data_IF_950645001066
#
_entry.id   IF_950645001066
#
_cell.length_a   1.000
_cell.length_b   1.000
_cell.length_c   1.000
_cell.angle_alpha   90.00
_cell.angle_beta   90.00
_cell.angle_gamma   90.00
#
_symmetry.space_group_name_H-M   'P 1'
#
loop_
_entity.id
_entity.type
_entity.pdbx_description
1 polymer ?
#
# COMPACT_ATOMS: atom_id res chain seq x y z
N UNK A 1 28.05 -47.31 -49.20
CA UNK A 1 27.16 -47.33 -48.15
C UNK A 1 27.30 -46.92 -47.07
N UNK A 2 27.10 -45.92 -46.29
CA UNK A 2 26.25 -44.68 -46.45
C UNK A 2 26.49 -43.73 -45.59
N UNK A 3 27.08 -42.72 -45.90
CA UNK A 3 27.59 -41.05 -45.82
C UNK A 3 26.44 -40.27 -45.70
N UNK A 4 25.63 -40.50 -44.97
CA UNK A 4 24.47 -39.49 -44.88
C UNK A 4 23.60 -39.43 -43.58
N UNK A 5 24.01 -39.45 -42.06
CA UNK A 5 23.79 -39.32 -41.16
C UNK A 5 24.36 -38.08 -40.47
N UNK A 6 24.43 -36.90 -40.71
CA UNK A 6 25.15 -35.66 -40.30
C UNK A 6 25.30 -34.29 -40.12
N UNK A 7 24.18 -34.09 -40.92
CA UNK A 7 23.58 -32.44 -40.78
C UNK A 7 22.46 -31.96 -40.14
N UNK A 8 21.40 -32.88 -39.43
CA UNK A 8 20.27 -32.63 -38.78
C UNK A 8 20.52 -31.77 -37.50
N UNK A 9 21.65 -32.83 -36.53
CA UNK A 9 21.98 -32.75 -35.56
C UNK A 9 22.63 -31.06 -35.42
N UNK A 10 23.19 -30.65 -36.21
CA UNK A 10 23.94 -29.89 -36.15
C UNK A 10 22.88 -28.25 -35.85
N UNK A 11 21.78 -28.47 -37.17
CA UNK A 11 20.74 -27.44 -37.05
C UNK A 11 19.89 -26.92 -35.65
N UNK A 12 19.74 -28.53 -35.38
CA UNK A 12 18.90 -28.93 -34.19
C UNK A 12 19.12 -28.10 -32.70
N UNK A 13 20.75 -27.99 -32.39
CA UNK A 13 21.06 -27.70 -31.56
C UNK A 13 21.01 -25.52 -31.77
N UNK A 14 21.40 -25.53 -32.87
CA UNK A 14 21.46 -23.81 -33.10
C UNK A 14 19.88 -23.36 -33.00
N UNK A 15 18.78 -23.87 -33.69
CA UNK A 15 17.85 -24.09 -33.25
C UNK A 15 17.34 -23.78 -31.99
N UNK A 16 17.71 -24.62 -31.08
CA UNK A 16 17.52 -24.72 -29.59
C UNK A 16 18.32 -23.53 -28.91
N UNK A 17 19.48 -23.43 -29.33
CA UNK A 17 20.17 -22.14 -28.40
C UNK A 17 19.25 -20.71 -28.93
N UNK A 18 18.86 -20.41 -30.31
CA UNK A 18 18.19 -19.34 -31.17
C UNK A 18 16.79 -19.30 -30.42
N UNK A 19 15.79 -20.00 -29.99
CA UNK A 19 14.65 -20.24 -29.01
C UNK A 19 15.22 -20.06 -27.56
N UNK A 20 16.02 -20.54 -26.95
CA UNK A 20 16.37 -19.86 -25.49
C UNK A 20 16.83 -18.73 -25.60
N UNK A 21 17.79 -18.33 -26.64
CA UNK A 21 18.24 -16.86 -26.54
C UNK A 21 16.95 -15.50 -26.62
N UNK A 22 16.07 -16.07 -27.78
CA UNK A 22 14.61 -15.55 -28.39
C UNK A 22 13.52 -15.01 -26.56
N UNK A 23 13.85 -16.62 -25.97
CA UNK A 23 13.05 -16.78 -24.59
C UNK A 23 13.68 -16.43 -23.69
N UNK A 24 14.93 -15.73 -23.63
CA UNK A 24 15.52 -14.73 -22.45
C UNK A 24 15.15 -13.74 -22.83
N UNK A 25 14.82 -13.20 -23.78
CA UNK A 25 15.14 -11.74 -23.99
C UNK A 25 13.29 -11.20 -24.43
N UNK A 26 12.47 -12.24 -24.42
CA UNK A 26 11.12 -12.11 -24.58
C UNK A 26 10.97 -11.82 -23.03
N UNK A 27 11.03 -12.73 -21.90
CA UNK A 27 11.26 -12.78 -21.27
C UNK A 27 11.87 -11.21 -19.98
N UNK A 28 12.75 -10.81 -20.56
CA UNK A 28 13.56 -9.71 -20.38
C UNK A 28 12.82 -8.62 -20.79
N UNK A 29 11.83 -8.39 -21.94
CA UNK A 29 11.28 -7.30 -22.35
C UNK A 29 10.15 -7.54 -21.53
N UNK A 30 9.29 -8.51 -21.43
CA UNK A 30 8.22 -8.77 -20.78
C UNK A 30 8.09 -7.99 -18.52
N UNK A 31 9.48 -8.31 -18.37
CA UNK A 31 9.80 -7.64 -17.24
C UNK A 31 10.30 -6.33 -16.89
N UNK A 32 10.63 -5.60 -18.20
CA UNK A 32 10.58 -4.49 -18.45
C UNK A 32 10.04 -3.64 -18.65
N UNK A 33 8.47 -4.06 -19.39
CA UNK A 33 7.37 -3.64 -19.17
C UNK A 33 6.45 -3.80 -18.32
N UNK A 34 6.41 -4.88 -17.46
CA UNK A 34 5.92 -4.83 -16.12
C UNK A 34 6.40 -3.68 -14.94
N UNK A 35 7.88 -3.57 -15.05
CA UNK A 35 8.39 -2.66 -14.13
C UNK A 35 7.75 -0.73 -14.43
N UNK A 36 7.93 -1.12 -15.90
CA UNK A 36 7.38 0.21 -16.07
C UNK A 36 6.13 0.78 -15.88
N UNK A 37 5.42 -0.37 -16.06
CA UNK A 37 3.66 -0.14 -15.90
C UNK A 37 3.57 0.15 -14.37
N UNK A 38 3.91 -0.64 -13.92
CA UNK A 38 4.24 -0.24 -11.92
C UNK A 38 4.94 0.93 -11.50
N UNK A 39 5.91 1.67 -12.15
CA UNK A 39 6.64 2.91 -11.97
C UNK A 39 5.57 3.87 -12.38
N UNK A 40 4.45 3.79 -13.60
CA UNK A 40 3.65 5.16 -13.94
C UNK A 40 2.57 5.06 -13.45
N UNK A 41 2.44 3.52 -12.84
CA UNK A 41 1.18 3.81 -11.84
C UNK A 41 1.18 4.48 -10.19
N UNK A 42 2.24 4.54 -9.65
CA UNK A 42 3.06 4.99 -8.44
C UNK A 42 2.63 6.13 -8.76
N UNK A 43 3.62 7.30 -9.78
CA UNK A 43 3.77 8.54 -10.12
C UNK A 43 2.56 9.18 -10.19
N UNK A 44 1.55 8.50 -10.62
CA UNK A 44 0.31 9.27 -11.47
C UNK A 44 -0.56 9.01 -9.97
N UNK A 45 -0.22 8.01 -8.84
CA UNK A 45 -1.16 7.93 -7.67
C UNK A 45 -0.46 8.96 -6.79
N UNK A 46 0.62 9.65 -6.86
CA UNK A 46 1.31 10.80 -6.15
C UNK A 46 1.10 11.62 -6.71
N UNK A 47 0.89 12.08 -7.77
CA UNK A 47 0.83 13.56 -8.11
C UNK A 47 -0.69 13.56 -8.50
N UNK A 48 -1.70 12.74 -8.78
CA UNK A 48 -3.36 12.78 -8.59
C UNK A 48 -3.59 13.29 -6.54
N UNK A 49 -2.87 12.60 -6.37
CA UNK A 49 -3.02 13.01 -4.67
C UNK A 49 -3.47 14.38 -4.04
N UNK A 50 -4.34 14.61 -3.21
CA UNK A 50 -4.99 15.84 -2.88
C UNK A 50 -3.85 16.55 -2.32
N UNK A 51 -3.20 15.99 -1.54
CA UNK A 51 -2.21 16.73 -0.93
C UNK A 51 -1.05 17.01 -1.39
N UNK A 52 -0.73 16.08 -2.33
CA UNK A 52 0.33 16.31 -3.79
C UNK A 52 0.07 17.63 -4.62
N UNK A 53 -1.50 18.11 -4.96
CA UNK A 53 -1.84 19.29 -5.61
C UNK A 53 -2.20 20.68 -4.64
N UNK A 54 -2.09 20.16 -3.32
CA UNK A 54 -1.92 21.07 -2.19
C UNK A 54 -0.91 22.05 -2.24
N UNK A 55 0.24 21.15 -1.93
CA UNK A 55 1.77 21.34 -1.42
C UNK A 55 2.28 21.69 -2.87
N UNK A 56 2.15 21.04 -4.04
CA UNK A 56 2.82 21.41 -4.92
C UNK A 56 1.63 21.64 -6.16
N UNK A 57 1.23 22.90 -5.98
CA UNK A 57 0.30 23.07 -7.51
C UNK A 57 0.44 23.19 -8.59
N UNK A 58 1.98 23.66 -8.98
CA UNK A 58 1.98 23.73 -10.38
C UNK A 58 3.22 22.99 -10.77
N UNK A 59 3.15 21.67 -10.17
CA UNK A 59 3.96 20.76 -10.28
C UNK A 59 4.42 20.50 -11.72
N UNK A 60 3.46 20.04 -12.35
CA UNK A 60 3.61 20.10 -13.90
C UNK A 60 3.49 20.93 -14.88
N UNK A 61 3.31 22.41 -14.31
CA UNK A 61 3.09 23.48 -15.26
C UNK A 61 4.38 24.51 -15.57
N UNK A 62 4.94 24.73 -14.21
CA UNK A 62 5.96 25.55 -13.72
C UNK A 62 7.35 24.50 -13.73
N UNK A 63 8.22 24.34 -14.83
CA UNK A 63 9.30 23.72 -15.45
C UNK A 63 10.39 24.51 -14.93
N UNK A 64 10.19 26.11 -14.41
CA UNK A 64 11.41 26.78 -14.14
C UNK A 64 11.81 26.56 -12.41
N UNK A 65 10.83 25.63 -11.27
CA UNK A 65 10.82 25.88 -10.13
C UNK A 65 11.38 24.73 -9.92
N UNK A 66 12.82 24.80 -9.27
CA UNK A 66 14.04 24.04 -9.02
C UNK A 66 13.63 22.83 -7.98
N UNK A 67 13.02 23.30 -7.33
CA UNK A 67 12.01 22.31 -5.86
C UNK A 67 11.03 21.19 -6.77
N UNK A 68 10.48 22.09 -7.63
CA UNK A 68 9.65 20.74 -8.50
C UNK A 68 9.99 20.18 -9.43
N UNK A 69 10.96 20.62 -9.95
CA UNK A 69 11.46 19.48 -10.86
C UNK A 69 12.60 18.67 -9.91
N UNK A 70 12.96 19.15 -8.83
CA UNK A 70 13.79 18.26 -8.13
C UNK A 70 12.41 17.16 -7.23
N UNK A 71 11.81 17.52 -6.87
CA UNK A 71 10.13 16.93 -6.10
C UNK A 71 9.94 15.44 -7.59
N UNK A 72 9.94 15.99 -8.50
CA UNK A 72 9.63 14.85 -9.52
C UNK A 72 10.48 13.83 -10.01
N UNK A 73 11.90 14.26 -9.69
CA UNK A 73 13.02 13.73 -9.62
C UNK A 73 12.99 12.42 -8.92
N UNK A 74 12.42 12.88 -7.58
CA UNK A 74 12.99 12.07 -6.10
C UNK A 74 11.40 11.10 -6.88
N UNK A 75 10.02 11.66 -6.76
CA UNK A 75 9.19 11.18 -7.54
C UNK A 75 9.32 9.93 -8.19
N UNK A 76 10.35 9.68 -9.14
CA UNK A 76 10.48 9.19 -10.31
C UNK A 76 11.74 7.73 -9.52
N UNK A 77 12.41 8.35 -8.64
CA UNK A 77 13.73 7.37 -8.25
C UNK A 77 12.82 6.60 -7.08
N UNK A 78 11.34 7.02 -6.55
CA UNK A 78 10.80 5.99 -5.37
C UNK A 78 9.77 5.72 -6.13
N UNK A 79 9.51 5.69 -7.10
CA UNK A 79 8.33 4.80 -7.90
C UNK A 79 9.30 3.85 -8.01
N UNK A 80 10.25 3.97 -8.98
CA UNK A 80 11.33 2.86 -9.33
C UNK A 80 11.99 2.06 -8.37
N UNK A 81 11.79 2.35 -6.92
CA UNK A 81 12.35 1.50 -5.97
C UNK A 81 11.36 0.75 -5.39
N UNK A 82 10.51 1.57 -5.25
CA UNK A 82 9.00 0.80 -5.20
C UNK A 82 8.13 -0.11 -6.30
N UNK A 83 8.72 -0.30 -7.54
CA UNK A 83 8.10 -1.15 -8.51
C UNK A 83 8.86 -2.56 -8.79
N UNK A 84 10.23 -2.05 -8.17
CA UNK A 84 11.03 -3.56 -8.42
C UNK A 84 10.66 -4.29 -6.95
N UNK A 85 9.97 -3.52 -5.86
CA UNK A 85 9.81 -4.29 -4.36
C UNK A 85 8.04 -5.07 -4.86
N UNK A 86 7.56 -4.07 -5.58
CA UNK A 86 5.93 -4.92 -5.98
C UNK A 86 6.30 -5.96 -7.31
N UNK A 87 7.13 -6.04 -7.79
CA UNK A 87 7.58 -7.02 -8.73
C UNK A 87 8.07 -8.08 -7.84
N UNK A 88 8.77 -7.96 -7.36
CA UNK A 88 9.27 -9.29 -6.45
C UNK A 88 8.13 -9.48 -5.84
N UNK A 89 7.34 -9.23 -4.98
CA UNK A 89 5.94 -9.43 -4.23
C UNK A 89 4.89 -10.25 -5.04
N UNK A 90 4.60 -9.73 -6.59
CA UNK A 90 4.34 -10.33 -7.51
C UNK A 90 4.86 -11.58 -7.79
N UNK A 91 6.16 -11.50 -7.98
CA UNK A 91 6.66 -13.05 -8.35
C UNK A 91 6.33 -13.88 -7.07
N UNK A 92 6.62 -13.77 -6.04
CA UNK A 92 6.87 -14.59 -4.97
C UNK A 92 5.03 -15.08 -4.70
N UNK A 93 4.24 -14.09 -4.58
CA UNK A 93 2.72 -14.11 -4.65
C UNK A 93 2.46 -15.31 -5.55
N UNK A 94 2.39 -15.14 -6.94
CA UNK A 94 2.79 -16.25 -8.24
C UNK A 94 2.85 -17.42 -7.92
N UNK A 95 4.64 -17.32 -6.93
CA UNK A 95 4.85 -18.76 -7.05
C UNK A 95 4.37 -19.35 -5.85
N UNK A 96 4.45 -18.59 -4.72
CA UNK A 96 3.09 -19.50 -3.39
C UNK A 96 2.93 -18.37 -2.55
N UNK A 97 1.31 -18.40 -3.70
CA UNK A 97 0.55 -17.41 -2.61
C UNK A 97 -0.17 -17.65 -1.20
N UNK A 98 0.23 -18.84 -0.89
CA UNK A 98 -0.21 -19.71 0.63
C UNK A 98 0.60 -19.11 1.56
N UNK A 99 1.89 -19.07 1.48
CA UNK A 99 3.45 -18.47 1.77
C UNK A 99 3.30 -16.76 1.95
N UNK A 100 2.75 -16.24 0.48
CA UNK A 100 2.46 -14.88 0.68
C UNK A 100 1.71 -14.44 1.46
N UNK A 101 0.49 -15.27 1.74
CA UNK A 101 -0.83 -14.62 2.67
C UNK A 101 -0.46 -14.29 4.23
N UNK A 102 0.30 -14.98 4.50
CA UNK A 102 1.02 -15.12 5.93
C UNK A 102 1.91 -13.75 5.89
N UNK A 103 2.44 -14.05 5.06
CA UNK A 103 3.69 -12.41 5.14
C UNK A 103 3.58 -11.32 6.15
N UNK A 104 4.30 -10.85 6.80
CA UNK A 104 4.12 -9.76 7.83
C UNK A 104 3.90 -8.46 6.88
N UNK A 105 2.88 -7.86 6.71
CA UNK A 105 3.05 -6.15 6.05
C UNK A 105 4.02 -5.76 6.54
N UNK A 106 4.38 -5.56 7.65
CA UNK A 106 5.48 -4.73 8.50
C UNK A 106 6.47 -4.81 7.57
N UNK A 107 7.07 -5.94 6.60
CA UNK A 107 7.97 -5.62 5.99
C UNK A 107 7.92 -5.30 5.04
N UNK A 108 6.53 -5.47 4.25
CA UNK A 108 6.46 -4.23 3.28
C UNK A 108 6.58 -2.92 3.39
N UNK A 109 5.96 -2.32 4.54
CA UNK A 109 6.24 -0.65 5.02
C UNK A 109 7.77 -0.49 5.33
N UNK A 110 8.07 -1.66 6.22
CA UNK A 110 9.95 -1.40 5.84
C UNK A 110 10.56 -0.93 4.62
N UNK A 111 10.46 -2.27 3.67
CA UNK A 111 10.85 -2.13 2.59
C UNK A 111 10.56 -0.69 1.78
N UNK A 112 9.67 0.05 2.05
CA UNK A 112 8.84 1.03 1.07
C UNK A 112 9.46 2.42 2.29
N UNK A 113 9.63 1.98 3.69
CA UNK A 113 10.00 3.54 4.32
C UNK A 113 11.51 3.31 3.89
N UNK A 114 12.29 2.38 3.46
CA UNK A 114 13.85 2.29 3.13
C UNK A 114 13.92 3.15 1.72
N UNK A 115 12.90 2.86 0.81
CA UNK A 115 12.84 3.46 -0.47
C UNK A 115 12.29 4.97 -0.23
N UNK A 116 11.42 5.50 0.53
CA UNK A 116 11.15 6.68 0.77
C UNK A 116 12.50 7.71 1.44
N UNK A 117 12.92 7.18 2.44
CA UNK A 117 14.54 7.62 2.74
C UNK A 117 16.07 7.64 2.47
N UNK A 118 15.80 7.11 0.93
CA UNK A 118 16.76 6.53 0.46
C UNK A 118 16.32 8.25 -0.77
N UNK A 119 15.41 8.67 -1.40
CA UNK A 119 14.81 8.84 -2.59
C UNK A 119 14.17 10.40 -2.40
N UNK A 120 13.64 10.72 -0.76
CA UNK A 120 13.42 12.00 -0.66
C UNK A 120 13.78 12.91 0.26
N UNK A 121 13.76 14.39 0.10
CA UNK A 121 14.53 14.94 1.10
C UNK A 121 13.61 15.73 2.18
N UNK A 122 14.30 15.67 3.30
CA UNK A 122 13.27 15.89 4.41
C UNK A 122 12.17 16.73 4.36
N UNK A 123 12.09 17.65 3.68
CA UNK A 123 11.01 18.53 3.21
C UNK A 123 9.41 17.44 2.48
N UNK A 124 9.88 16.76 1.60
CA UNK A 124 9.35 16.47 0.75
C UNK A 124 8.96 14.53 1.39
N UNK A 125 9.33 14.27 2.56
CA UNK A 125 9.19 13.27 3.07
C UNK A 125 7.96 13.35 3.56
N UNK A 126 7.78 14.34 4.56
CA UNK A 126 6.74 14.18 4.94
C UNK A 126 5.15 14.18 4.34
N UNK A 127 5.01 14.60 2.63
CA UNK A 127 4.03 14.79 1.92
C UNK A 127 4.05 13.17 1.55
N UNK A 128 4.93 12.37 1.54
CA UNK A 128 4.80 11.26 1.03
C UNK A 128 4.21 10.20 1.64
N UNK A 129 4.96 10.28 3.54
CA UNK A 129 4.22 9.59 4.58
C UNK A 129 2.59 10.26 4.84
N UNK A 130 2.00 11.38 4.16
CA UNK A 130 0.74 11.55 4.65
C UNK A 130 -0.13 10.86 3.41
N UNK A 131 0.93 10.86 2.21
CA UNK A 131 0.14 10.41 1.11
C UNK A 131 -0.38 9.11 1.25
N UNK A 132 1.36 8.16 2.02
CA UNK A 132 1.26 6.54 2.04
C UNK A 132 0.13 5.89 2.91
N UNK A 133 0.24 6.98 4.48
CA UNK A 133 -0.92 7.13 5.52
C UNK A 133 -2.53 7.21 4.91
N UNK A 134 -2.94 8.06 4.02
CA UNK A 134 -4.21 7.93 3.43
C UNK A 134 -4.71 7.02 2.92
N UNK A 135 -3.83 6.57 1.45
CA UNK A 135 -3.71 5.29 0.80
C UNK A 135 -3.54 3.80 1.31
N UNK A 136 -2.53 3.92 2.15
CA UNK A 136 -2.51 2.02 3.11
C UNK A 136 -3.02 1.98 4.02
N UNK A 137 -1.89 3.25 5.34
CA UNK A 137 -2.68 2.31 6.26
C UNK A 137 -3.90 2.85 6.86
N UNK A 138 -4.69 3.99 6.35
CA UNK A 138 -6.28 3.79 6.30
C UNK A 138 -6.87 3.25 6.08
N UNK A 139 -6.80 2.32 5.13
CA UNK A 139 -7.42 1.07 4.61
C UNK A 139 -7.10 0.22 5.31
N UNK A 140 -6.46 -0.36 6.04
CA UNK A 140 -5.94 -1.45 6.81
C UNK A 140 -6.49 -0.97 8.26
N UNK A 141 -6.50 0.31 8.82
CA UNK A 141 -7.29 0.45 9.88
C UNK A 141 -8.45 0.48 9.65
N UNK A 142 -9.33 0.62 9.05
CA UNK A 142 -10.90 0.93 8.26
C UNK A 142 -11.19 -1.01 8.46
N UNK A 143 -10.36 -2.07 8.16
CA UNK A 143 -10.45 -3.46 8.01
C UNK A 143 -10.57 -3.94 9.13
N UNK A 144 -9.43 -3.45 9.93
CA UNK A 144 -9.31 -3.92 11.41
C UNK A 144 -10.58 -3.66 12.76
N UNK A 145 -11.15 -1.97 12.30
CA UNK A 145 -12.09 -1.63 12.81
C UNK A 145 -13.20 -2.50 12.92
N UNK A 146 -13.29 -3.15 11.28
CA UNK A 146 -14.69 -3.83 11.13
C UNK A 146 -14.52 -5.00 11.37
N UNK A 147 -13.51 -5.62 11.69
CA UNK A 147 -13.01 -7.12 12.65
C UNK A 147 -13.24 -7.20 13.52
N UNK A 148 -12.94 -6.17 14.69
CA UNK A 148 -13.45 -5.91 16.21
C UNK A 148 -15.07 -4.93 16.35
N UNK A 149 -15.39 -4.99 15.42
CA UNK A 149 -16.98 -4.46 15.03
C UNK A 149 -17.61 -4.54 13.94
N UNK A 150 -17.89 -5.90 13.95
CA UNK A 150 -18.52 -6.34 13.30
C UNK A 150 -20.01 -5.75 12.63
N UNK A 151 -20.78 -5.03 11.32
CA UNK A 151 -21.80 -5.08 11.30
C UNK A 151 -22.67 -5.63 11.78
N UNK A 152 -22.72 -6.79 12.29
CA UNK A 152 -23.75 -7.81 12.61
C UNK A 152 -23.91 -7.89 14.37
N UNK A 153 -22.96 -7.18 14.67
CA UNK A 153 -23.01 -7.00 15.86
C UNK A 153 -23.79 -5.95 16.92
N UNK A 154 -24.11 -5.21 15.74
CA UNK A 154 -24.92 -3.77 15.72
C UNK A 154 -25.90 -3.34 14.55
N UNK A 155 -26.60 -4.75 14.54
CA UNK A 155 -27.70 -5.15 13.06
C UNK A 155 -28.85 -3.89 13.55
N UNK A 156 -29.02 -3.51 14.80
CA UNK A 156 -29.99 -2.07 14.89
C UNK A 156 -29.24 -1.02 14.79
N UNK A 157 -28.13 -0.81 14.59
CA UNK A 157 -27.59 0.95 14.52
C UNK A 157 -27.82 0.69 13.18
N UNK A 158 -28.05 2.09 12.74
CA UNK A 158 -28.30 3.47 11.42
C UNK A 158 -26.86 3.28 11.00
N UNK A 159 -27.01 3.01 9.55
CA UNK A 159 -25.50 3.17 8.52
C UNK A 159 -24.83 4.53 9.15
N UNK A 160 -25.72 5.73 8.96
CA UNK A 160 -25.19 6.82 9.24
C UNK A 160 -24.16 6.95 11.13
N UNK A 161 -24.54 6.38 11.85
CA UNK A 161 -24.23 6.11 12.90
C UNK A 161 -23.34 5.11 13.22
N UNK A 162 -23.29 4.00 12.13
CA UNK A 162 -22.18 3.41 12.34
C UNK A 162 -20.97 3.81 11.71
N UNK A 163 -21.17 4.74 10.06
CA UNK A 163 -19.88 5.30 9.89
C UNK A 163 -19.58 6.64 10.65
N UNK A 164 -20.31 7.11 11.33
CA UNK A 164 -19.76 7.84 12.60
C UNK A 164 -19.19 7.36 13.81
N UNK A 165 -19.32 6.34 14.11
CA UNK A 165 -18.76 5.90 15.16
C UNK A 165 -16.77 5.71 14.51
N UNK A 166 -17.54 4.66 13.45
CA UNK A 166 -16.24 3.97 12.53
C UNK A 166 -14.81 5.46 12.21
N UNK A 167 -15.63 6.28 11.82
CA UNK A 167 -14.98 7.61 11.22
C UNK A 167 -13.91 8.15 12.41
N UNK A 168 -14.87 8.33 13.34
CA UNK A 168 -14.51 8.64 14.98
C UNK A 168 -13.33 7.93 15.26
N UNK A 169 -13.53 6.46 15.39
CA UNK A 169 -12.57 5.54 15.93
C UNK A 169 -11.20 5.89 14.98
N UNK A 170 -11.47 5.42 13.60
CA UNK A 170 -10.51 5.81 12.85
C UNK A 170 -9.70 7.03 13.18
N UNK A 171 -9.92 8.25 12.76
CA UNK A 171 -9.66 9.37 13.51
C UNK A 171 -8.51 9.66 14.54
N UNK A 172 -9.22 9.34 15.62
CA UNK A 172 -8.50 8.44 17.03
C UNK A 172 -7.26 7.81 16.80
N UNK A 173 -7.35 7.01 16.66
CA UNK A 173 -6.19 6.20 16.11
C UNK A 173 -4.82 6.70 14.79
N UNK A 174 -5.67 7.00 13.78
CA UNK A 174 -4.59 8.03 13.27
C UNK A 174 -4.02 9.01 13.36
N UNK A 175 -4.63 9.54 14.80
CA UNK A 175 -3.96 11.06 15.35
C UNK A 175 -3.06 10.08 16.47
N UNK A 176 -3.20 9.48 16.75
CA UNK A 176 -2.17 9.04 17.88
C UNK A 176 -0.98 8.65 17.36
N UNK A 177 -1.21 7.60 15.66
CA UNK A 177 -0.30 6.72 15.55
C UNK A 177 0.40 7.77 14.06
N UNK A 178 -0.26 8.48 13.68
CA UNK A 178 0.48 9.56 12.37
C UNK A 178 1.58 10.72 13.23
N UNK A 179 2.14 10.30 14.37
CA UNK A 179 2.86 11.25 14.40
C UNK A 179 4.46 10.53 15.00
N UNK A 180 4.66 9.38 13.86
CA UNK A 180 5.65 8.62 13.82
C UNK A 180 6.31 8.89 11.93
N UNK A 181 7.21 9.20 11.90
CA UNK A 181 7.53 9.57 10.85
C UNK A 181 8.50 8.02 10.14
N UNK A 182 7.40 6.75 9.99
CA UNK A 182 7.72 5.73 9.48
C UNK A 182 6.56 5.02 9.35
N UNK A 183 6.11 4.41 8.00
CA UNK A 183 5.18 3.62 7.59
C UNK A 183 5.63 2.30 8.83
N UNK A 184 6.49 1.51 8.76
CA UNK A 184 6.26 0.09 9.62
C UNK A 184 6.15 0.87 11.33
N UNK A 185 6.11 1.62 11.76
CA UNK A 185 6.02 1.93 12.86
C UNK A 185 4.59 2.58 12.99
N UNK A 186 4.11 3.10 12.10
CA UNK A 186 2.75 3.75 12.52
C UNK A 186 1.95 2.61 12.05
N UNK A 187 2.31 1.42 11.06
CA UNK A 187 1.43 0.11 10.82
C UNK A 187 1.54 -0.59 12.52
N UNK A 188 2.70 -0.72 13.21
CA UNK A 188 2.74 -1.35 14.22
C UNK A 188 1.91 -0.86 15.49
N UNK A 189 1.85 0.77 15.27
CA UNK A 189 0.97 1.84 16.49
C UNK A 189 -0.30 1.29 15.66
N UNK A 190 -0.82 1.28 14.85
CA UNK A 190 -2.27 0.83 14.80
C UNK A 190 -2.53 -0.82 14.54
N UNK A 191 -1.49 -1.36 14.63
CA UNK A 191 -1.74 -2.96 14.69
C UNK A 191 -2.21 -2.88 16.67
N UNK A 192 -0.99 -2.91 17.34
CA UNK A 192 -1.29 -2.49 18.65
C UNK A 192 -2.82 -2.11 19.39
N UNK A 193 -2.50 -0.78 18.69
CA UNK A 193 -4.32 -0.03 18.95
C UNK A 193 -5.40 -1.14 18.35
N UNK A 194 -5.34 -1.69 17.73
CA UNK A 194 -6.50 -2.57 17.30
C UNK A 194 -6.37 -4.01 17.65
N UNK A 195 -5.33 -4.45 18.04
CA UNK A 195 -5.17 -6.37 18.64
C UNK A 195 -5.13 -5.91 20.23
N UNK A 196 -4.92 -5.08 20.87
CA UNK A 196 -5.13 -4.78 22.05
C UNK A 196 -6.79 -4.37 22.40
N UNK A 197 -7.11 -5.37 23.26
CA UNK A 197 -8.47 -5.17 23.91
C UNK A 197 -8.60 -3.88 24.70
N UNK A 198 -8.26 -3.21 26.01
CA UNK A 198 -8.17 -2.39 26.56
C UNK A 198 -7.91 -1.31 25.74
N UNK A 199 -6.83 -1.63 24.66
CA UNK A 199 -6.46 0.03 23.90
C UNK A 199 -7.62 0.35 23.06
N UNK A 200 -8.55 -0.42 22.35
CA UNK A 200 -9.37 -0.56 21.35
C UNK A 200 -10.42 0.30 22.00
N UNK A 201 -11.18 -0.60 23.51
CA UNK A 201 -12.08 0.28 24.27
C UNK A 201 -11.51 1.83 24.79
N UNK A 202 -10.57 2.24 24.81
CA UNK A 202 -10.11 3.49 25.44
C UNK A 202 -10.72 4.19 24.30
N UNK A 203 -10.18 4.09 22.84
CA UNK A 203 -10.49 4.75 21.71
C UNK A 203 -11.96 4.60 21.21
N UNK A 204 -12.78 3.88 21.50
CA UNK A 204 -14.20 3.50 21.27
C UNK A 204 -14.75 4.21 22.19
N UNK A 205 -14.02 4.44 23.12
CA UNK A 205 -15.31 5.13 24.65
C UNK A 205 -15.48 6.87 24.41
N UNK A 206 -14.41 7.25 23.50
CA UNK A 206 -14.22 8.20 23.36
C UNK A 206 -14.73 8.71 21.64
N UNK A 207 -15.78 7.95 21.13
CA UNK A 207 -16.54 7.95 20.17
C UNK A 207 -18.20 7.90 20.45
N UNK A 208 -18.81 8.48 19.61
CA UNK A 208 -19.92 8.43 20.12
C UNK A 208 -20.62 7.18 19.95
N UNK A 209 -21.67 7.07 20.98
CA UNK A 209 -22.51 5.75 20.87
C UNK A 209 -23.38 5.43 19.63
N UNK A 210 -23.28 4.32 19.30
CA UNK A 210 -24.76 3.80 18.42
C UNK A 210 -26.19 4.63 18.70
N UNK A 211 -26.77 5.02 18.28
CA UNK A 211 -28.01 6.38 18.05
C UNK A 211 -29.01 5.27 18.88
N UNK A 212 -28.96 3.58 18.16
CA UNK A 212 -30.43 2.99 18.67
C UNK A 212 -30.09 2.32 20.09
N UNK A 213 -28.60 2.04 20.26
CA UNK A 213 -28.30 1.62 21.73
C UNK A 213 -28.51 2.14 22.73
N UNK A 214 -28.21 3.60 22.82
CA UNK A 214 -28.89 4.41 23.56
C UNK A 214 -30.02 4.51 23.95
N UNK A 215 -30.96 4.07 23.08
CA UNK A 215 -32.52 4.09 23.33
C UNK A 215 -32.94 2.70 23.67
N UNK A 216 -31.68 1.96 23.93
CA UNK A 216 -32.12 0.05 24.42
C UNK A 216 -31.51 0.81 25.68
N UNK A 217 -30.19 1.15 25.80
CA UNK A 217 -30.07 1.52 27.58
C UNK A 217 -31.25 1.89 28.24
N UNK A 218 -31.66 3.28 27.71
CA UNK A 218 -32.80 4.31 28.15
C UNK A 218 -34.10 3.40 28.52
N UNK A 219 -34.40 2.32 27.41
CA UNK A 219 -35.77 1.52 27.70
C UNK A 219 -35.62 0.14 28.89
N UNK A 220 -34.01 0.16 29.33
CA UNK A 220 -33.57 -0.99 30.35
C UNK A 220 -33.53 -0.08 31.76
N UNK A 221 -33.26 0.52 31.84
CA UNK A 221 -33.64 1.64 33.03
C UNK A 221 -34.81 2.13 33.54
N UNK A 222 -35.68 1.96 32.63
CA UNK A 222 -36.91 2.41 32.93
C UNK A 222 -38.12 1.24 33.16
N UNK A 223 -37.66 0.15 33.39
CA UNK A 223 -37.87 -1.26 33.73
C UNK A 223 -37.88 -1.85 35.36
#
# INVERSE_FOLDING_TARGET
MSKQEAPIYRYSHLIILFFLSLSTFSKDISDYQETKSLQFQCIQKILNHPFTKAHYPNLTTDQTSSMYYEFLTQIDQFCNCQSSIQKSENKEKNADFFNWSFKDKRITFEKEDQCILKNFSDHAIHTIYTIALDTKLRKHLNLRIKHRLPNSAYHLATESSAEMKFNCIEEKILRSCSKIKSLRTTYNCIQSSTDNFKEFDTFERQCPQFQNEQRLAQTVDLI
#
